data_IF_955967868764
#
_entry.id   IF_955967868764
#
_cell.length_a   1.000
_cell.length_b   1.000
_cell.length_c   1.000
_cell.angle_alpha   90.00
_cell.angle_beta   90.00
_cell.angle_gamma   90.00
#
_symmetry.space_group_name_H-M   'P 1'
#
loop_
_entity.id
_entity.type
_entity.pdbx_description
1 polymer ?
#
# COMPACT_ATOMS: atom_id res chain seq x y z
N UNK A 1 -6.86 7.40 -26.69
CA UNK A 1 -7.47 6.12 -26.30
C UNK A 1 -8.12 5.32 -25.36
N UNK A 2 -8.96 4.48 -25.35
CA UNK A 2 -9.50 4.37 -23.94
C UNK A 2 -8.65 3.27 -23.40
N UNK A 3 -8.46 3.83 -21.79
CA UNK A 3 -7.77 3.63 -20.97
C UNK A 3 -7.98 1.53 -20.91
N UNK A 4 -7.18 0.78 -20.90
CA UNK A 4 -7.31 -0.62 -20.92
C UNK A 4 -7.74 -0.51 -19.71
N UNK A 5 -8.85 -1.71 -19.56
CA UNK A 5 -9.39 -1.83 -17.86
C UNK A 5 -9.44 -3.39 -17.20
N UNK A 6 -8.50 -3.97 -17.38
CA UNK A 6 -7.80 -5.20 -16.98
C UNK A 6 -9.22 -5.87 -16.46
N UNK A 7 -9.61 -5.01 -15.05
CA UNK A 7 -10.69 -6.00 -14.40
C UNK A 7 -12.33 -5.33 -14.54
N UNK A 8 -12.46 -4.77 -15.94
CA UNK A 8 -13.45 -4.55 -15.98
C UNK A 8 -14.64 -5.46 -16.51
N UNK A 9 -15.49 -5.78 -15.71
CA UNK A 9 -16.63 -6.63 -15.18
C UNK A 9 -16.74 -7.48 -14.21
N UNK A 10 -15.20 -7.78 -13.65
CA UNK A 10 -15.13 -7.83 -12.02
C UNK A 10 -16.19 -7.18 -11.49
N UNK A 11 -16.61 -8.21 -10.42
CA UNK A 11 -17.67 -7.05 -9.45
C UNK A 11 -16.69 -7.59 -7.77
N UNK A 12 -16.39 -6.91 -7.43
CA UNK A 12 -15.85 -6.74 -5.72
C UNK A 12 -16.62 -6.56 -4.58
N UNK A 13 -16.93 -6.94 -4.00
CA UNK A 13 -17.71 -6.88 -2.49
C UNK A 13 -16.19 -6.51 -1.30
N UNK A 14 -16.47 -5.30 -1.17
CA UNK A 14 -15.62 -5.18 -0.06
C UNK A 14 -16.19 -5.35 1.27
N UNK A 15 -15.46 -5.93 2.32
CA UNK A 15 -15.84 -6.23 3.34
C UNK A 15 -15.04 -5.71 4.41
N UNK A 16 -13.73 -4.78 3.94
CA UNK A 16 -12.52 -4.49 4.73
C UNK A 16 -12.76 -3.29 5.14
N UNK A 17 -11.95 -2.90 6.45
CA UNK A 17 -11.90 -1.42 6.89
C UNK A 17 -9.99 -0.76 6.94
N UNK A 18 -10.01 0.03 8.11
CA UNK A 18 -9.13 0.77 8.18
C UNK A 18 -7.66 1.41 6.81
N UNK A 19 -6.87 0.37 6.36
CA UNK A 19 -6.34 0.93 5.59
C UNK A 19 -5.78 -0.20 4.27
N UNK A 20 -5.09 -1.35 4.79
CA UNK A 20 -4.72 -2.81 4.18
C UNK A 20 -5.54 -3.43 2.68
N UNK A 21 -6.95 -3.13 3.63
CA UNK A 21 -7.92 -3.79 2.62
C UNK A 21 -8.63 -3.01 1.72
N UNK A 22 -9.04 -1.63 2.74
CA UNK A 22 -9.17 -0.83 1.37
C UNK A 22 -8.08 -0.11 0.18
N UNK A 23 -7.03 -0.35 0.61
CA UNK A 23 -6.03 0.21 -0.88
C UNK A 23 -5.76 -0.89 -1.69
N UNK A 24 -6.24 -2.50 -1.02
CA UNK A 24 -5.95 -3.03 -2.37
C UNK A 24 -6.62 -3.21 -3.18
N UNK A 25 -8.35 -3.28 -2.25
CA UNK A 25 -9.59 -2.98 -3.14
C UNK A 25 -9.50 -1.68 -3.75
N UNK A 26 -9.06 -0.83 -3.68
CA UNK A 26 -8.76 0.62 -4.57
C UNK A 26 -7.87 0.49 -5.34
N UNK A 27 -7.26 -0.43 -5.48
CA UNK A 27 -6.13 -1.00 -6.94
C UNK A 27 -6.96 -1.92 -7.74
N UNK A 28 -7.86 -2.49 -7.37
CA UNK A 28 -8.59 -3.49 -8.45
C UNK A 28 -9.71 -2.33 -9.17
N UNK A 29 -10.56 -1.25 -8.04
CA UNK A 29 -10.92 -0.60 -8.74
C UNK A 29 -10.25 0.65 -9.78
N UNK A 30 -8.97 1.01 -9.75
CA UNK A 30 -8.61 1.60 -10.60
C UNK A 30 -8.60 1.07 -11.39
N UNK A 31 -7.63 -0.47 -11.78
CA UNK A 31 -8.00 -1.35 -12.80
C UNK A 31 -9.20 -1.74 -13.44
N UNK A 32 -10.72 -0.88 -13.10
CA UNK A 32 -11.76 -1.22 -13.77
C UNK A 32 -12.54 -2.05 -12.95
N UNK A 33 -12.48 -2.93 -11.78
CA UNK A 33 -12.99 -3.47 -11.35
C UNK A 33 -14.32 -2.50 -10.45
N UNK A 34 -15.58 -2.85 -10.78
CA UNK A 34 -17.18 -2.53 -9.64
C UNK A 34 -16.54 -3.12 -8.38
N UNK A 35 -16.20 -2.00 -6.80
CA UNK A 35 -16.01 -2.31 -5.91
C UNK A 35 -17.27 -1.82 -5.12
N UNK A 36 -17.67 -2.35 -4.39
CA UNK A 36 -18.69 -2.16 -3.47
C UNK A 36 -18.08 -2.67 -1.88
N UNK A 37 -18.50 -1.20 -1.12
CA UNK A 37 -17.65 -1.39 -0.16
C UNK A 37 -19.01 -1.64 0.92
N UNK A 38 -19.25 -2.30 1.78
CA UNK A 38 -19.85 -2.38 3.09
C UNK A 38 -19.90 -1.84 4.24
N UNK A 39 -20.27 -0.60 4.81
CA UNK A 39 -20.12 0.06 5.37
C UNK A 39 -21.21 -0.21 6.65
N UNK A 40 -20.61 0.24 7.93
CA UNK A 40 -21.75 0.89 8.82
C UNK A 40 -22.09 2.29 9.09
N UNK A 41 -23.23 2.10 10.03
CA UNK A 41 -23.85 3.78 9.71
C UNK A 41 -22.72 5.13 10.40
N UNK A 42 -21.51 4.22 10.85
CA UNK A 42 -20.32 5.27 11.60
C UNK A 42 -19.43 5.70 10.17
N UNK A 43 -19.42 4.41 9.11
CA UNK A 43 -18.54 4.44 8.61
C UNK A 43 -16.83 3.54 8.94
N UNK A 44 -16.08 3.69 7.91
CA UNK A 44 -15.11 3.30 8.08
C UNK A 44 -14.04 4.35 9.41
N UNK A 45 -13.11 3.79 9.98
CA UNK A 45 -12.27 4.46 10.07
C UNK A 45 -10.89 5.88 9.43
N UNK A 46 -11.33 4.78 7.93
CA UNK A 46 -10.42 5.81 6.77
C UNK A 46 -11.06 6.93 6.80
N UNK A 47 -12.58 7.02 7.30
CA UNK A 47 -12.96 8.12 6.70
C UNK A 47 -12.95 9.30 7.81
N UNK A 48 -12.25 9.52 9.06
CA UNK A 48 -11.48 10.13 9.81
C UNK A 48 -9.92 10.55 9.74
N UNK A 49 -9.46 9.52 9.38
CA UNK A 49 -8.08 9.79 9.33
C UNK A 49 -7.83 11.28 9.11
N UNK A 50 -7.52 12.71 9.96
CA UNK A 50 -7.52 13.60 9.42
C UNK A 50 -8.51 14.25 9.19
N UNK A 51 -8.02 15.67 8.64
CA UNK A 51 -9.50 16.33 8.00
C UNK A 51 -9.37 16.17 6.76
N UNK A 52 -10.58 16.43 6.14
CA UNK A 52 -10.65 16.40 4.52
C UNK A 52 -11.71 17.56 4.03
N UNK A 53 -12.24 17.66 2.97
CA UNK A 53 -13.20 19.09 2.53
C UNK A 53 -14.17 18.23 3.05
N UNK A 54 -14.79 16.98 3.35
CA UNK A 54 -16.34 16.72 4.31
C UNK A 54 -15.75 16.25 5.76
N UNK A 55 -16.91 16.51 6.66
CA UNK A 55 -16.86 15.27 7.80
C UNK A 55 -16.49 13.86 7.88
N UNK A 56 -17.32 13.18 6.98
CA UNK A 56 -17.05 12.13 6.05
C UNK A 56 -16.13 11.62 5.38
N UNK A 57 -15.22 12.62 4.70
CA UNK A 57 -14.09 12.24 3.77
C UNK A 57 -12.98 12.68 4.56
N UNK A 58 -12.08 12.51 4.79
CA UNK A 58 -10.91 12.60 4.99
C UNK A 58 -9.55 12.74 3.82
N UNK A 59 -8.68 13.58 3.95
CA UNK A 59 -7.93 13.29 2.78
C UNK A 59 -7.24 11.63 2.04
N UNK A 60 -7.04 10.93 3.25
CA UNK A 60 -6.92 9.96 3.41
C UNK A 60 -7.90 8.65 2.44
N UNK A 61 -9.68 8.91 3.09
CA UNK A 61 -10.42 8.51 2.44
C UNK A 61 -10.66 9.07 0.57
N UNK A 62 -10.27 10.40 0.64
CA UNK A 62 -10.22 10.87 -0.89
C UNK A 62 -9.78 9.61 -1.80
N UNK A 63 -8.53 9.05 -1.31
CA UNK A 63 -7.71 8.08 -2.43
C UNK A 63 -7.98 6.84 -2.12
N UNK A 64 -8.29 6.35 -0.67
CA UNK A 64 -8.53 4.88 -0.67
C UNK A 64 -9.72 4.33 -1.30
N UNK A 65 -11.12 5.34 -1.30
CA UNK A 65 -12.45 5.11 -1.44
C UNK A 65 -12.97 5.68 -3.06
N UNK A 66 -11.60 6.33 -3.77
CA UNK A 66 -11.94 6.72 -5.25
C UNK A 66 -12.06 5.36 -6.53
N UNK A 67 -12.82 5.18 -6.98
CA UNK A 67 -13.52 4.52 -7.71
C UNK A 67 -14.39 3.30 -7.27
N UNK A 68 -14.69 3.26 -5.89
CA UNK A 68 -15.82 2.24 -5.59
C UNK A 68 -17.39 3.22 -4.95
N UNK A 69 -17.99 1.93 -4.97
CA UNK A 69 -19.29 2.34 -4.12
C UNK A 69 -19.09 2.05 -3.04
N UNK A 70 -20.64 3.05 -2.26
CA UNK A 70 -19.95 2.94 -0.71
C UNK A 70 -22.23 2.34 -0.71
N UNK A 71 -21.95 1.27 0.53
CA UNK A 71 -23.24 1.16 0.73
C UNK A 71 -23.48 1.14 2.72
N UNK A 72 -24.16 1.07 3.10
CA UNK A 72 -24.57 0.90 4.94
C UNK A 72 -25.48 0.33 4.73
N UNK A 73 -25.11 -0.82 5.78
CA UNK A 73 -25.73 -2.38 5.88
C UNK A 73 -25.42 -2.48 7.15
N UNK A 74 -26.67 -2.68 8.32
CA UNK A 74 -26.81 -3.38 9.25
C UNK A 74 -26.43 -5.02 9.14
N UNK A 75 -25.54 -5.73 9.22
CA UNK A 75 -25.24 -6.91 8.79
C UNK A 75 -25.93 -8.54 9.82
N UNK A 76 -26.29 -7.28 11.25
CA UNK A 76 -26.96 -7.78 12.48
C UNK A 76 -28.49 -8.27 12.38
N UNK A 77 -29.46 -7.58 11.33
CA UNK A 77 -30.72 -7.55 10.43
C UNK A 77 -30.48 -8.83 9.83
N UNK A 78 -31.83 -9.59 10.31
CA UNK A 78 -32.20 -10.59 9.03
C UNK A 78 -32.13 -9.79 7.71
N UNK A 79 -32.80 -8.96 7.55
CA UNK A 79 -33.07 -8.02 6.00
C UNK A 79 -31.46 -7.58 5.67
N UNK A 80 -30.92 -7.47 6.59
CA UNK A 80 -29.52 -6.66 6.19
C UNK A 80 -28.60 -7.72 5.84
N UNK A 81 -28.60 -9.13 6.12
CA UNK A 81 -28.11 -9.96 5.95
C UNK A 81 -28.27 -10.62 4.75
N UNK A 82 -29.72 -10.76 4.99
CA UNK A 82 -30.45 -10.90 2.88
C UNK A 82 -29.78 -10.70 1.70
N UNK A 83 -29.47 -9.36 1.97
CA UNK A 83 -29.02 -8.13 0.95
C UNK A 83 -27.55 -8.67 1.03
N UNK A 84 -26.75 -8.97 2.17
CA UNK A 84 -25.75 -8.99 2.24
C UNK A 84 -25.15 -10.72 1.51
N UNK A 85 -26.16 -11.11 1.51
CA UNK A 85 -26.05 -12.78 0.86
C UNK A 85 -26.41 -12.21 -0.83
N UNK A 86 -27.17 -11.58 -1.26
CA UNK A 86 -27.60 -11.02 -2.52
C UNK A 86 -26.12 -10.40 -3.21
N UNK A 87 -25.79 -9.68 -2.65
CA UNK A 87 -24.16 -8.83 -2.58
C UNK A 87 -23.39 -9.99 -3.16
N UNK A 88 -23.17 -11.55 -2.63
CA UNK A 88 -22.30 -12.18 -2.27
C UNK A 88 -22.38 -13.12 -3.77
N UNK A 89 -23.86 -13.81 -3.91
CA UNK A 89 -24.31 -14.04 -5.32
C UNK A 89 -23.86 -13.35 -6.73
N UNK A 90 -24.16 -12.16 -6.42
CA UNK A 90 -23.86 -11.03 -7.94
C UNK A 90 -22.13 -10.87 -7.83
N UNK A 91 -21.43 -10.90 -6.58
CA UNK A 91 -20.16 -10.78 -6.87
C UNK A 91 -19.13 -12.12 -7.09
N UNK A 92 -17.74 -11.09 -7.87
CA UNK A 92 -16.77 -11.96 -8.15
C UNK A 92 -15.44 -12.58 -7.57
N UNK A 93 -16.08 -11.77 -6.40
CA UNK A 93 -14.25 -11.82 -5.40
C UNK A 93 -15.13 -10.65 -4.04
N UNK A 94 -15.06 -11.73 -2.89
CA UNK A 94 -15.34 -11.46 -2.06
C UNK A 94 -13.64 -11.08 -0.87
N UNK A 95 -13.94 -9.49 -0.35
CA UNK A 95 -12.86 -9.68 0.51
C UNK A 95 -13.16 -9.18 2.01
N UNK A 96 -12.10 -9.43 2.66
CA UNK A 96 -12.67 -9.14 4.19
C UNK A 96 -11.15 -9.06 5.09
N UNK A 97 -10.87 -8.03 5.96
CA UNK A 97 -9.74 -8.29 7.36
C UNK A 97 -10.42 -8.13 8.43
N UNK A 98 -11.53 -8.92 8.40
CA UNK A 98 -11.52 -9.45 9.94
C UNK A 98 -10.87 -10.22 10.20
N UNK A 99 -10.30 -10.69 11.42
CA UNK A 99 -10.17 -11.48 12.40
C UNK A 99 -10.99 -12.52 12.22
N UNK A 100 -10.17 -14.24 12.61
CA UNK A 100 -10.58 -15.58 12.75
C UNK A 100 -12.23 -15.45 13.34
N UNK A 101 -12.42 -15.12 14.41
CA UNK A 101 -13.81 -15.28 15.59
C UNK A 101 -14.43 -14.19 15.02
N UNK A 102 -14.24 -13.05 14.30
CA UNK A 102 -15.10 -11.93 13.60
C UNK A 102 -15.59 -12.33 12.64
N UNK A 103 -14.81 -13.29 11.79
CA UNK A 103 -15.61 -13.52 10.75
C UNK A 103 -16.50 -14.71 10.66
N UNK A 104 -16.19 -15.76 11.51
CA UNK A 104 -17.28 -16.86 11.95
C UNK A 104 -18.60 -15.86 12.83
N UNK A 105 -18.30 -15.10 13.43
CA UNK A 105 -19.71 -14.54 14.24
C UNK A 105 -20.37 -13.57 13.04
N UNK A 106 -19.60 -12.94 12.16
CA UNK A 106 -20.00 -12.48 10.81
C UNK A 106 -20.80 -13.33 9.84
N UNK A 107 -20.67 -14.52 10.27
CA UNK A 107 -21.07 -15.86 9.17
C UNK A 107 -20.53 -15.43 7.29
N UNK A 108 -19.26 -15.02 7.37
CA UNK A 108 -18.54 -14.43 6.13
C UNK A 108 -16.99 -15.40 5.53
N UNK A 109 -17.12 -16.95 6.64
CA UNK A 109 -16.70 -17.65 6.32
C UNK A 109 -16.59 -18.25 4.80
N UNK A 110 -15.29 -19.08 4.21
CA UNK A 110 -15.64 -19.61 2.69
C UNK A 110 -16.57 -20.72 3.57
N UNK A 111 -16.89 -21.21 4.22
CA UNK A 111 -18.18 -22.29 4.58
C UNK A 111 -19.15 -21.59 4.42
N UNK A 112 -19.36 -20.44 5.05
CA UNK A 112 -20.84 -19.74 4.88
C UNK A 112 -21.16 -19.23 3.78
N UNK A 113 -20.09 -18.66 2.92
CA UNK A 113 -20.49 -18.09 1.62
C UNK A 113 -20.09 -18.98 0.19
N UNK A 114 -19.25 -20.04 0.18
CA UNK A 114 -19.35 -21.12 -0.80
C UNK A 114 -20.57 -21.88 -1.12
N UNK A 115 -21.50 -21.90 -0.31
CA UNK A 115 -23.14 -22.55 -0.83
C UNK A 115 -23.97 -21.52 -1.56
N UNK A 116 -23.21 -20.25 -1.56
CA UNK A 116 -24.15 -19.08 -2.33
C UNK A 116 -23.60 -19.05 -3.44
N UNK A 117 -22.09 -19.33 -3.65
CA UNK A 117 -21.11 -18.65 -4.80
C UNK A 117 -20.12 -19.60 -4.75
N UNK A 118 -20.24 -20.88 -5.69
CA UNK A 118 -19.26 -22.34 -5.22
C UNK A 118 -17.69 -21.37 -5.84
N UNK A 119 -18.20 -20.29 -7.04
CA UNK A 119 -16.74 -20.38 -7.63
C UNK A 119 -16.39 -18.79 -7.11
N UNK A 120 -16.83 -18.39 -6.17
CA UNK A 120 -16.35 -17.13 -5.54
C UNK A 120 -14.51 -17.18 -4.80
N UNK A 121 -13.76 -15.76 -5.75
CA UNK A 121 -12.38 -15.46 -5.14
C UNK A 121 -12.50 -14.87 -3.70
N UNK A 122 -12.88 -15.91 -2.96
CA UNK A 122 -12.50 -15.55 -1.45
C UNK A 122 -11.09 -15.12 -0.65
N UNK A 123 -10.85 -13.83 -0.43
CA UNK A 123 -9.34 -13.13 0.21
C UNK A 123 -10.12 -12.30 1.63
N UNK A 124 -9.05 -12.99 2.31
CA UNK A 124 -8.95 -12.22 3.84
C UNK A 124 -8.20 -12.08 4.45
N UNK A 125 -7.59 -10.66 4.60
CA UNK A 125 -6.85 -9.49 5.01
C UNK A 125 -6.81 -9.92 6.86
N UNK A 126 -5.54 -10.62 6.64
CA UNK A 126 -5.07 -10.80 8.47
C UNK A 126 -3.47 -10.17 9.21
N UNK A 127 -3.71 -10.11 10.38
CA UNK A 127 -2.71 -9.58 11.28
C UNK A 127 -1.26 -10.25 10.75
N UNK A 128 -2.20 -12.03 11.43
CA UNK A 128 -1.16 -13.02 11.48
C UNK A 128 -1.77 -14.83 11.06
N UNK A 129 -0.85 -15.39 10.81
CA UNK A 129 -0.94 -16.54 10.46
C UNK A 129 -3.14 -17.22 11.06
N UNK A 130 -3.22 -17.55 9.89
CA UNK A 130 -4.90 -18.59 11.06
C UNK A 130 -4.55 -19.37 12.13
N UNK A 131 -3.20 -20.31 11.60
CA UNK A 131 -3.06 -21.07 12.37
C UNK A 131 -2.22 -20.80 13.49
N UNK A 132 -1.76 -19.86 13.93
CA UNK A 132 -1.01 -20.00 14.67
C UNK A 132 -1.56 -19.20 16.48
N UNK A 133 -0.82 -19.18 17.22
CA UNK A 133 -1.34 -18.69 18.22
C UNK A 133 -1.79 -17.08 18.57
N UNK A 134 -1.21 -16.57 17.68
CA UNK A 134 -1.72 -15.05 17.80
C UNK A 134 -2.64 -14.87 16.59
N UNK A 135 -3.46 -15.54 16.12
CA UNK A 135 -4.91 -15.52 15.17
C UNK A 135 -5.61 -14.53 15.28
N UNK A 136 -6.02 -14.46 16.67
CA UNK A 136 -7.14 -13.53 16.63
C UNK A 136 -6.57 -12.47 17.77
N UNK A 137 -4.84 -12.18 17.84
CA UNK A 137 -4.25 -10.84 18.42
C UNK A 137 -4.44 -9.31 17.24
N UNK A 138 -5.05 -8.69 17.82
CA UNK A 138 -4.53 -7.24 17.48
C UNK A 138 -3.55 -6.96 16.28
N UNK A 139 -3.83 -6.66 15.12
CA UNK A 139 -2.45 -6.06 14.85
C UNK A 139 -2.94 -4.66 14.08
N UNK A 140 -2.03 -3.95 14.02
CA UNK A 140 -1.92 -2.46 13.27
C UNK A 140 -0.92 -2.69 12.42
N UNK A 141 -0.35 -1.39 11.68
CA UNK A 141 0.60 -1.36 11.18
C UNK A 141 2.41 -1.04 12.18
N UNK A 142 1.67 -0.57 13.12
CA UNK A 142 3.25 -0.33 14.28
C UNK A 142 3.15 -1.51 14.95
N UNK A 143 2.11 -2.60 15.04
CA UNK A 143 2.24 -3.82 15.85
C UNK A 143 3.24 -4.62 15.00
N UNK A 144 3.14 -4.59 13.47
CA UNK A 144 3.57 -5.59 12.68
C UNK A 144 4.98 -5.18 12.14
N UNK A 145 5.46 -4.13 12.05
CA UNK A 145 6.32 -3.25 12.17
C UNK A 145 7.41 -3.98 13.72
N UNK A 146 6.90 -3.62 14.99
CA UNK A 146 7.53 -3.97 16.15
C UNK A 146 7.81 -5.41 15.36
N UNK A 147 6.94 -6.30 15.35
CA UNK A 147 7.23 -7.79 15.49
C UNK A 147 8.11 -8.09 14.40
N UNK A 148 8.25 -7.47 13.22
CA UNK A 148 8.98 -8.35 12.08
C UNK A 148 10.16 -7.90 11.96
N UNK A 149 11.25 -6.81 12.95
CA UNK A 149 11.88 -6.48 12.83
C UNK A 149 12.56 -5.33 12.37
N UNK A 150 11.53 -4.56 11.84
CA UNK A 150 11.97 -3.65 10.96
C UNK A 150 12.74 -2.10 11.86
N UNK A 151 11.54 -2.29 13.07
CA UNK A 151 12.91 -1.17 13.88
C UNK A 151 14.12 -1.63 14.41
N UNK A 152 14.80 -3.18 14.53
CA UNK A 152 15.96 -3.46 14.73
C UNK A 152 16.44 -2.90 13.61
N UNK A 153 15.78 -2.69 12.26
CA UNK A 153 16.76 -2.51 11.43
C UNK A 153 17.04 -0.67 11.38
N UNK A 154 16.43 0.00 11.85
CA UNK A 154 16.34 1.35 12.02
C UNK A 154 17.40 1.44 13.13
N UNK A 155 17.50 1.01 14.17
CA UNK A 155 18.31 1.08 14.84
C UNK A 155 19.96 0.76 15.08
N UNK A 156 19.58 -0.50 14.06
CA UNK A 156 21.22 -0.79 13.18
C UNK A 156 21.85 -0.25 12.01
N UNK A 157 20.69 1.10 11.73
CA UNK A 157 21.20 1.70 10.71
C UNK A 157 21.61 3.21 10.99
N UNK A 158 22.14 3.12 12.64
CA UNK A 158 22.52 4.24 13.90
C UNK A 158 21.24 5.25 13.64
N UNK A 159 19.60 4.91 13.29
CA UNK A 159 18.64 5.64 13.56
C UNK A 159 18.10 5.61 14.90
N UNK A 160 17.12 6.43 15.92
CA UNK A 160 16.42 6.04 17.37
C UNK A 160 15.68 4.90 16.16
N UNK A 161 15.26 3.94 17.82
CA UNK A 161 14.26 2.70 16.86
C UNK A 161 13.10 3.23 16.96
N UNK A 162 12.43 3.78 15.47
CA UNK A 162 11.05 4.59 15.45
C UNK A 162 10.91 3.48 14.13
N UNK A 163 9.20 3.91 14.27
CA UNK A 163 8.52 3.14 13.32
C UNK A 163 8.69 3.96 11.76
N UNK A 164 8.65 3.41 10.64
CA UNK A 164 8.47 4.50 9.40
C UNK A 164 7.49 5.01 9.37
N UNK A 165 7.36 6.44 9.08
CA UNK A 165 6.95 7.39 9.03
C UNK A 165 5.70 7.19 7.75
N UNK A 166 5.23 6.28 7.50
CA UNK A 166 4.17 5.14 6.38
C UNK A 166 4.06 4.34 7.07
N UNK A 167 2.40 4.27 7.18
CA UNK A 167 2.06 2.59 6.80
C UNK A 167 2.49 1.52 6.18
N UNK A 168 3.58 1.25 6.52
CA UNK A 168 4.48 -0.15 5.41
C UNK A 168 3.72 -1.60 5.53
N UNK A 169 3.68 -1.75 6.30
CA UNK A 169 3.26 -3.35 7.04
C UNK A 169 1.23 -3.07 6.08
N UNK A 170 0.74 -2.27 6.53
CA UNK A 170 -0.84 -2.17 5.76
C UNK A 170 -0.41 -2.10 4.50
N UNK A 171 0.02 -1.25 3.69
CA UNK A 171 0.47 -0.50 2.01
C UNK A 171 1.05 -1.91 1.40
N UNK A 172 1.99 -2.72 2.17
CA UNK A 172 2.83 -3.98 1.55
C UNK A 172 1.83 -4.69 1.55
N UNK A 173 0.53 -5.27 2.44
CA UNK A 173 0.20 -5.94 2.49
C UNK A 173 -0.86 -5.97 1.91
N UNK A 174 -1.44 -4.99 1.72
CA UNK A 174 -3.15 -4.50 0.82
C UNK A 174 -2.13 -4.31 -0.87
N UNK A 175 -1.37 -4.37 -1.36
CA UNK A 175 -0.87 -4.75 -2.47
C UNK A 175 -0.73 -6.07 -3.22
N UNK A 176 -0.14 -7.17 -1.90
CA UNK A 176 -0.57 -8.28 -1.58
C UNK A 176 -1.82 -8.93 -1.77
N UNK A 177 -2.48 -8.27 -1.26
CA UNK A 177 -4.57 -8.46 -1.22
C UNK A 177 -5.08 -8.63 -2.57
N UNK A 178 -4.23 -7.14 -3.60
CA UNK A 178 -4.62 -6.82 -4.77
C UNK A 178 -3.99 -8.34 -5.84
N UNK A 179 -2.56 -8.57 -5.42
CA UNK A 179 -2.30 -10.06 -5.95
C UNK A 179 -2.76 -10.80 -5.90
N UNK A 180 -3.25 -11.06 -4.36
CA UNK A 180 -4.17 -12.30 -4.40
C UNK A 180 -5.15 -12.82 -5.43
N UNK A 181 -6.26 -11.47 -5.45
CA UNK A 181 -7.29 -11.45 -6.13
C UNK A 181 -7.35 -11.76 -7.35
N UNK A 182 -6.18 -11.03 -8.07
CA UNK A 182 -5.77 -11.56 -9.22
C UNK A 182 -5.46 -12.76 -9.93
N UNK A 183 -4.69 -13.44 -8.89
CA UNK A 183 -4.27 -15.03 -8.93
C UNK A 183 -6.00 -15.45 -8.75
N UNK A 184 -6.30 -15.36 -7.53
CA UNK A 184 -7.75 -16.23 -7.68
C UNK A 184 -8.24 -15.97 -8.63
N UNK A 185 -8.66 -15.24 -9.30
CA UNK A 185 -9.24 -14.68 -10.80
C UNK A 185 -8.63 -15.41 -11.68
N UNK A 186 -7.68 -15.56 -12.10
CA UNK A 186 -6.63 -16.31 -13.00
C UNK A 186 -6.94 -17.68 -13.07
N UNK A 187 -7.18 -18.59 -11.48
CA UNK A 187 -7.22 -19.32 -11.30
C UNK A 187 -8.76 -20.36 -11.44
N UNK A 188 -9.83 -18.93 -11.64
CA UNK A 188 -11.34 -19.46 -11.69
C UNK A 188 -11.19 -19.57 -13.40
N UNK A 189 -10.72 -18.50 -13.92
CA UNK A 189 -10.92 -18.21 -15.18
C UNK A 189 -10.49 -20.00 -15.90
N UNK A 190 -8.85 -20.70 -15.37
CA UNK A 190 -8.52 -22.08 -16.09
C UNK A 190 -9.13 -23.03 -15.58
N UNK A 191 -9.83 -23.15 -14.20
CA UNK A 191 -10.65 -24.04 -13.46
C UNK A 191 -11.92 -24.24 -13.86
N UNK A 192 -12.91 -22.95 -13.23
CA UNK A 192 -13.65 -22.84 -13.32
C UNK A 192 -13.77 -22.78 -11.61
N UNK A 193 -13.16 -22.75 -11.00
CA UNK A 193 -13.34 -23.28 -9.56
C UNK A 193 -12.69 -21.75 -8.41
N UNK A 194 -13.55 -21.38 -7.26
CA UNK A 194 -13.15 -20.21 -6.57
C UNK A 194 -11.47 -20.77 -5.81
N UNK A 195 -11.10 -19.64 -5.24
CA UNK A 195 -9.85 -19.95 -4.51
C UNK A 195 -10.29 -18.97 -3.01
N UNK A 196 -10.30 -19.37 -1.46
CA UNK A 196 -9.55 -19.53 -0.25
C UNK A 196 -8.64 -19.10 -0.35
N UNK A 197 -7.98 -17.75 0.15
CA UNK A 197 -7.02 -17.15 0.34
C UNK A 197 -6.50 -16.33 1.78
N UNK A 198 -5.70 -17.06 2.62
CA UNK A 198 -5.64 -15.89 3.95
C UNK A 198 -4.08 -15.26 3.81
N UNK A 199 -3.99 -13.78 4.04
CA UNK A 199 -2.95 -13.16 3.53
C UNK A 199 -3.11 -12.47 5.43
N UNK A 200 -1.16 -13.47 5.75
CA UNK A 200 -1.15 -12.31 7.12
C UNK A 200 0.05 -11.31 7.03
N UNK A 201 -0.56 -10.00 7.41
CA UNK A 201 0.82 -8.72 7.34
C UNK A 201 2.14 -9.51 8.06
N UNK A 202 2.21 -9.91 8.95
CA UNK A 202 3.31 -10.60 9.61
C UNK A 202 4.03 -11.39 8.31
N UNK A 203 3.52 -11.80 8.09
CA UNK A 203 4.66 -13.22 6.73
C UNK A 203 5.02 -11.86 5.85
N UNK A 204 3.75 -11.34 5.07
CA UNK A 204 4.08 -10.14 4.14
C UNK A 204 4.94 -9.28 4.25
N UNK A 205 5.41 -9.11 5.25
CA UNK A 205 6.34 -7.83 6.04
C UNK A 205 7.53 -8.43 6.63
N UNK A 206 7.71 -9.85 6.79
CA UNK A 206 8.62 -10.81 7.17
C UNK A 206 9.66 -11.31 5.57
N UNK A 207 8.36 -11.53 4.74
CA UNK A 207 8.88 -12.01 3.47
C UNK A 207 9.48 -10.68 2.57
N UNK A 208 9.22 -9.28 2.80
CA UNK A 208 9.62 -8.35 2.23
C UNK A 208 10.99 -7.85 2.74
N UNK A 209 11.40 -8.03 3.90
CA UNK A 209 12.06 -7.17 4.68
C UNK A 209 13.63 -8.36 4.80
N UNK A 210 13.09 -9.36 4.36
CA UNK A 210 14.29 -10.61 4.57
C UNK A 210 14.46 -10.63 3.30
N UNK A 211 14.19 -10.33 2.25
CA UNK A 211 14.70 -10.42 0.63
C UNK A 211 16.44 -10.27 0.82
N UNK A 212 16.91 -8.39 1.58
CA UNK A 212 18.12 -8.28 1.82
C UNK A 212 18.60 -8.55 2.85
N UNK A 213 17.33 -8.09 3.87
CA UNK A 213 18.30 -7.96 5.27
C UNK A 213 18.35 -9.97 5.90
N UNK A 214 17.82 -11.03 5.15
CA UNK A 214 18.35 -11.63 4.99
C UNK A 214 19.51 -12.07 5.75
N UNK A 215 20.27 -11.54 4.58
CA UNK A 215 22.19 -11.53 4.23
C UNK A 215 22.20 -13.00 4.22
N UNK A 216 23.96 -12.84 5.45
CA UNK A 216 24.56 -13.68 5.73
C UNK A 216 24.07 -14.76 6.56
N UNK A 217 22.88 -14.45 7.29
CA UNK A 217 22.13 -14.87 8.29
C UNK A 217 21.06 -16.42 7.77
N UNK A 218 20.71 -16.27 6.19
CA UNK A 218 19.91 -17.23 6.03
C UNK A 218 20.88 -18.43 5.36
N UNK A 219 21.61 -18.50 4.75
CA UNK A 219 22.64 -20.05 4.46
C UNK A 219 22.54 -20.58 5.99
N UNK A 220 22.59 -22.16 5.95
CA UNK A 220 22.96 -22.66 6.65
C UNK A 220 24.58 -23.66 6.17
N UNK A 221 25.41 -24.08 7.28
CA UNK A 221 25.44 -22.84 8.27
C UNK A 221 25.43 -21.24 8.10
N UNK A 222 25.16 -20.90 9.04
CA UNK A 222 25.38 -19.51 8.87
C UNK A 222 26.28 -18.44 9.01
N UNK A 223 26.76 -17.21 7.93
CA UNK A 223 28.15 -17.06 7.71
C UNK A 223 28.09 -15.63 8.44
N UNK A 224 26.91 -15.24 9.06
CA UNK A 224 27.05 -14.28 10.02
C UNK A 224 26.02 -13.73 10.44
N UNK A 225 25.16 -12.60 11.50
CA UNK A 225 24.02 -12.28 11.89
C UNK A 225 23.38 -11.51 10.60
N UNK A 226 22.16 -11.38 10.34
CA UNK A 226 21.07 -10.90 9.62
C UNK A 226 21.46 -9.45 9.15
N UNK A 227 21.06 -8.78 8.16
CA UNK A 227 21.14 -7.37 8.36
C UNK A 227 22.41 -7.37 6.72
N UNK A 228 21.93 -6.54 6.03
CA UNK A 228 22.43 -6.30 4.15
C UNK A 228 23.13 -4.66 4.77
N UNK A 229 24.83 -5.12 4.76
CA UNK A 229 25.99 -4.18 5.60
C UNK A 229 25.37 -2.64 4.65
N UNK A 230 25.57 -2.32 3.54
CA UNK A 230 25.41 -1.09 2.77
C UNK A 230 23.92 -0.83 3.40
N UNK A 231 23.04 -1.39 3.68
CA UNK A 231 21.79 -0.39 4.13
C UNK A 231 21.70 -0.08 5.43
N UNK A 232 22.49 -1.04 6.58
CA UNK A 232 22.17 -0.87 7.64
C UNK A 232 23.38 0.45 8.02
N UNK A 233 24.23 0.84 6.98
CA UNK A 233 25.70 1.79 7.92
C UNK A 233 25.19 3.29 7.82
N UNK A 234 25.41 3.11 9.21
CA UNK A 234 25.28 4.62 9.75
C UNK A 234 25.12 5.84 9.03
N UNK A 235 26.27 6.12 7.91
CA UNK A 235 26.77 7.24 6.76
C UNK A 235 25.65 6.93 5.66
N UNK A 236 24.55 5.94 5.31
CA UNK A 236 23.80 5.68 4.27
C UNK A 236 22.79 6.86 4.41
N UNK A 237 23.01 8.32 4.45
CA UNK A 237 22.09 9.37 4.59
C UNK A 237 22.09 10.22 3.03
N UNK A 238 20.93 10.91 2.36
CA UNK A 238 21.29 12.03 1.91
C UNK A 238 22.68 13.18 2.05
N UNK A 239 23.49 13.70 1.39
CA UNK A 239 24.88 14.53 1.22
C UNK A 239 24.03 15.89 1.36
N UNK A 240 24.77 16.56 1.99
CA UNK A 240 24.87 17.97 2.46
C UNK A 240 25.21 18.84 1.64
N UNK A 241 24.99 19.55 0.66
CA UNK A 241 25.92 20.79 -0.26
C UNK A 241 26.37 22.01 0.57
N UNK A 242 27.04 23.12 -0.04
CA UNK A 242 27.58 23.83 0.71
C UNK A 242 26.73 24.95 0.65
N UNK A 243 25.97 24.65 0.00
CA UNK A 243 24.74 25.81 -0.15
C UNK A 243 23.07 25.65 1.02
N UNK A 244 23.74 24.23 1.83
CA UNK A 244 22.76 23.58 2.60
C UNK A 244 21.69 22.52 2.33
N UNK A 245 21.58 22.45 0.56
CA UNK A 245 20.67 21.56 0.28
C UNK A 245 21.29 19.67 0.64
N UNK A 246 20.24 19.20 -0.04
CA UNK A 246 20.50 17.89 0.52
C UNK A 246 20.60 16.91 -1.07
N UNK A 247 21.21 16.51 -1.52
CA UNK A 247 21.54 15.28 -2.54
C UNK A 247 21.33 14.13 -2.03
N UNK A 248 20.46 12.87 -3.15
CA UNK A 248 20.89 11.68 -2.84
C UNK A 248 21.77 11.02 -4.19
N UNK A 249 22.61 10.04 -3.50
CA UNK A 249 23.80 9.37 -4.88
C UNK A 249 23.24 8.02 -4.24
N UNK A 250 23.51 7.21 -5.70
CA UNK A 250 23.83 5.87 -5.42
C UNK A 250 25.22 5.45 -6.49
N UNK A 251 26.02 5.54 -5.75
CA UNK A 251 27.37 4.70 -6.74
C UNK A 251 27.93 3.85 -6.26
N UNK A 252 27.01 2.86 -7.44
CA UNK A 252 26.51 1.33 -7.73
C UNK A 252 27.72 0.44 -8.17
N UNK A 253 28.09 1.79 -9.27
CA UNK A 253 28.90 0.48 -10.15
C UNK A 253 30.59 1.15 -10.17
N UNK A 254 31.50 0.87 -10.74
CA UNK A 254 32.60 0.94 -10.38
C UNK A 254 33.05 2.65 -11.16
N UNK A 255 32.52 2.81 -11.92
CA UNK A 255 32.97 4.01 -12.95
C UNK A 255 32.40 4.89 -12.21
N UNK A 256 30.99 5.08 -11.32
CA UNK A 256 30.11 6.14 -10.51
C UNK A 256 31.31 6.42 -9.58
N UNK A 257 31.77 5.74 -8.54
CA UNK A 257 32.53 5.62 -7.43
C UNK A 257 34.42 6.74 -8.49
N UNK A 258 34.74 6.57 -9.57
CA UNK A 258 35.62 6.82 -10.01
C UNK A 258 35.50 8.04 -10.56
N UNK A 259 34.12 8.55 -11.15
CA UNK A 259 33.66 9.81 -11.28
C UNK A 259 33.56 10.60 -9.58
N UNK A 260 32.60 10.13 -9.08
CA UNK A 260 32.77 10.79 -7.64
C UNK A 260 34.05 11.59 -7.16
N UNK A 261 34.92 10.28 -7.25
CA UNK A 261 36.23 10.31 -6.23
C UNK A 261 37.06 11.46 -7.55
N UNK A 262 36.81 11.62 -8.40
CA UNK A 262 37.14 12.42 -9.68
C UNK A 262 36.50 14.14 -9.57
N UNK A 263 35.31 14.26 -9.02
CA UNK A 263 34.62 15.50 -9.30
C UNK A 263 35.13 16.14 -7.63
N UNK A 264 35.52 15.25 -6.62
CA UNK A 264 36.04 15.82 -5.26
C UNK A 264 37.75 16.09 -5.66
N UNK A 265 38.38 15.41 -6.34
CA UNK A 265 39.60 15.64 -6.65
C UNK A 265 40.62 14.46 -6.00
N UNK A 266 40.19 13.79 -5.22
CA UNK A 266 40.66 12.72 -4.19
C UNK A 266 40.82 11.60 -5.00
N UNK A 267 41.66 11.61 -5.58
CA UNK A 267 42.16 10.33 -7.01
C UNK A 267 43.38 9.51 -6.64
N UNK A 268 43.51 9.57 -5.28
CA UNK A 268 44.49 8.83 -4.46
C UNK A 268 43.60 7.46 -3.88
N UNK A 269 42.22 7.73 -3.91
CA UNK A 269 41.63 6.79 -3.74
C UNK A 269 40.92 5.72 -4.67
N UNK A 270 41.61 5.94 -5.63
CA UNK A 270 41.16 5.41 -6.95
C UNK A 270 42.04 3.74 -6.73
N UNK A 271 43.58 4.34 -6.31
CA UNK A 271 44.41 2.98 -6.10
C UNK A 271 44.16 2.65 -4.55
N UNK A 272 43.40 3.03 -3.63
CA UNK A 272 43.16 2.71 -2.05
C UNK A 272 42.84 0.90 -2.32
N UNK A 273 42.96 0.05 -1.56
CA UNK A 273 42.91 -1.54 -1.65
C UNK A 273 41.61 -1.49 -0.80
N UNK A 274 41.54 -1.17 -0.26
CA UNK A 274 40.13 -0.45 0.33
C UNK A 274 39.12 -0.69 -0.79
N UNK A 275 39.12 0.52 -1.64
CA UNK A 275 38.57 0.32 -2.37
C UNK A 275 38.46 0.49 -4.08
N UNK A 276 39.40 -0.31 -4.16
CA UNK A 276 40.13 -0.98 -5.87
C UNK A 276 38.70 -1.74 -6.25
N UNK A 277 38.24 -2.93 -5.23
CA UNK A 277 36.91 -3.97 -5.41
C UNK A 277 35.94 -3.89 -4.93
N UNK A 278 35.05 -4.31 -5.60
CA UNK A 278 33.47 -4.07 -5.31
C UNK A 278 33.57 -4.67 -3.56
N UNK A 279 33.98 -5.54 -3.07
CA UNK A 279 33.74 -6.12 -1.78
C UNK A 279 34.66 -5.20 -1.14
N UNK A 280 35.99 -4.69 -1.35
CA UNK A 280 36.90 -3.94 -0.62
C UNK A 280 35.84 -2.45 -0.15
N UNK A 281 35.10 -1.88 -1.46
CA UNK A 281 34.06 -0.56 -1.33
C UNK A 281 32.71 -1.54 -0.15
N UNK A 282 32.31 -2.38 -0.67
CA UNK A 282 31.36 -2.72 0.53
C UNK A 282 31.55 -3.03 2.10
N UNK A 283 32.82 -4.02 2.23
CA UNK A 283 33.92 -3.82 3.69
C UNK A 283 34.07 -2.52 3.93
N UNK A 284 34.14 -1.17 3.67
CA UNK A 284 34.47 0.10 4.29
C UNK A 284 33.41 1.04 3.37
N UNK A 285 32.04 0.80 3.79
CA UNK A 285 30.99 1.63 3.10
C UNK A 285 30.57 2.88 3.84
N UNK A 286 30.94 2.54 5.12
CA UNK A 286 31.40 4.15 6.17
C UNK A 286 31.92 4.83 5.83
N UNK A 287 33.14 4.40 5.33
CA UNK A 287 34.67 5.41 4.76
C UNK A 287 33.96 5.70 3.63
N UNK A 288 33.58 4.96 2.62
CA UNK A 288 32.80 5.93 1.31
C UNK A 288 32.41 6.82 1.54
N UNK A 289 31.63 6.37 2.45
CA UNK A 289 30.18 7.45 2.46
C UNK A 289 30.35 8.50 3.11
N UNK A 290 31.16 8.46 4.04
CA UNK A 290 32.00 10.14 4.62
C UNK A 290 32.63 10.73 3.74
N UNK A 291 33.26 9.91 2.66
CA UNK A 291 33.63 10.70 1.70
C UNK A 291 32.84 11.11 0.33
N UNK A 292 32.05 10.15 0.38
CA UNK A 292 30.90 11.10 -0.81
C UNK A 292 29.98 12.77 -0.20
N UNK A 293 30.46 12.54 1.36
CA UNK A 293 29.39 13.46 2.40
C UNK A 293 30.72 14.68 2.34
N UNK A 294 31.89 14.72 2.28
CA UNK A 294 32.65 15.63 2.11
C UNK A 294 32.94 16.82 0.75
N UNK A 295 32.72 15.86 -0.47
CA UNK A 295 33.10 15.38 -1.74
C UNK A 295 31.23 16.35 -2.32
N UNK A 296 30.40 16.14 -1.62
CA UNK A 296 29.30 17.09 -1.98
C UNK A 296 29.39 18.27 -1.26
N UNK A 297 29.74 18.63 0.28
CA UNK A 297 30.16 19.40 0.64
C UNK A 297 30.99 20.68 0.02
N UNK A 298 31.76 20.17 -0.80
CA UNK A 298 32.63 21.36 -1.38
C UNK A 298 31.71 22.14 -2.62
N UNK A 299 30.29 21.69 -2.97
CA UNK A 299 29.57 21.99 -4.23
C UNK A 299 28.58 22.65 -3.91
N UNK A 300 27.92 23.32 -4.75
CA UNK A 300 26.56 23.93 -4.35
C UNK A 300 25.62 22.62 -4.71
N UNK A 301 24.00 22.74 -4.61
CA UNK A 301 23.60 21.63 -5.11
C UNK A 301 23.41 21.59 -6.51
N UNK A 302 23.31 22.85 -6.96
CA UNK A 302 23.15 22.78 -8.71
C UNK A 302 24.42 22.18 -9.17
N UNK A 303 25.55 22.37 -8.86
CA UNK A 303 26.93 22.14 -9.29
C UNK A 303 27.30 20.78 -8.99
N UNK A 304 26.49 19.73 -7.87
CA UNK A 304 27.14 18.89 -7.30
C UNK A 304 26.26 17.82 -8.43
N UNK A 305 24.83 18.16 -8.47
CA UNK A 305 23.74 17.93 -9.42
C UNK A 305 24.24 17.76 -11.07
N UNK A 306 24.89 19.01 -11.38
CA UNK A 306 25.40 18.72 -12.75
C UNK A 306 26.60 17.80 -13.15
N UNK A 307 27.25 17.67 -12.15
CA UNK A 307 28.88 17.02 -12.34
C UNK A 307 28.50 15.66 -11.97
N UNK A 308 27.40 14.86 -11.03
CA UNK A 308 27.41 14.17 -11.05
C UNK A 308 26.74 13.64 -12.61
N UNK A 309 25.57 14.20 -13.13
CA UNK A 309 24.82 13.75 -14.38
C UNK A 309 25.74 13.80 -15.74
N UNK A 310 26.31 14.74 -15.94
CA UNK A 310 27.55 14.89 -16.70
C UNK A 310 28.29 13.41 -16.70
N UNK A 311 28.62 13.39 -15.33
CA UNK A 311 29.48 11.87 -15.30
C UNK A 311 29.01 10.59 -15.34
N UNK A 312 27.78 10.82 -15.22
CA UNK A 312 26.28 9.50 -15.48
C UNK A 312 26.30 8.66 -14.00
N UNK A 313 26.66 9.54 -12.60
CA UNK A 313 26.60 9.01 -11.49
C UNK A 313 24.95 9.09 -11.16
N UNK A 314 24.40 8.40 -10.64
CA UNK A 314 22.67 8.85 -10.56
C UNK A 314 22.34 9.67 -8.89
N UNK A 315 21.90 10.32 -9.20
CA UNK A 315 21.94 12.39 -8.38
C UNK A 315 20.34 11.98 -8.28
N UNK A 316 19.75 12.73 -7.13
CA UNK A 316 18.69 13.79 -7.30
C UNK A 316 18.83 14.90 -6.29
N UNK A 317 17.60 15.71 -5.98
CA UNK A 317 17.96 16.71 -4.62
C UNK A 317 16.65 15.95 -4.03
N UNK A 318 16.76 16.45 -2.67
CA UNK A 318 15.99 15.74 -1.78
C UNK A 318 14.65 17.01 -1.59
N UNK A 319 13.68 16.35 -2.12
CA UNK A 319 12.44 16.93 -2.70
C UNK A 319 11.81 16.97 -0.86
N UNK A 320 10.55 18.10 -0.06
CA UNK A 320 10.11 17.69 0.24
C UNK A 320 8.74 17.31 -0.16
N UNK A 321 7.93 16.74 0.70
CA UNK A 321 6.27 16.37 1.04
C UNK A 321 5.48 17.34 0.49
N UNK A 322 6.08 18.56 0.61
CA UNK A 322 4.95 19.67 0.14
C UNK A 322 5.26 20.02 -1.35
N UNK A 323 6.50 19.72 -1.84
CA UNK A 323 6.59 19.93 -3.54
C UNK A 323 5.95 18.85 -3.81
N UNK A 324 6.63 17.51 -3.45
CA UNK A 324 5.50 16.15 -3.98
C UNK A 324 4.07 16.39 -4.31
N UNK A 325 3.36 17.24 -3.27
CA UNK A 325 2.01 17.45 -3.14
C UNK A 325 1.85 17.73 -4.04
N UNK A 326 2.55 19.14 -4.03
CA UNK A 326 2.39 20.76 -4.64
C UNK A 326 2.39 20.16 -6.23
N UNK A 327 2.85 19.73 -6.73
CA UNK A 327 3.05 18.96 -8.01
C UNK A 327 1.76 17.88 -8.58
N UNK A 328 0.84 16.91 -8.20
CA UNK A 328 -0.03 16.40 -8.33
C UNK A 328 -0.72 17.99 -9.23
N UNK A 329 -1.90 16.68 -10.00
CA UNK A 329 -2.93 16.96 -10.98
C UNK A 329 -3.66 17.41 -9.89
N UNK A 330 -4.80 18.46 -10.24
CA UNK A 330 -5.67 19.11 -9.63
C UNK A 330 -7.21 18.11 -10.37
N UNK A 331 -7.83 18.02 -9.60
CA UNK A 331 -9.23 17.27 -10.04
C UNK A 331 -10.46 18.29 -9.62
N UNK A 332 -11.87 18.26 -9.69
CA UNK A 332 -12.86 18.50 -8.98
C UNK A 332 -14.18 17.83 -8.72
N UNK A 333 -14.20 17.20 -7.48
CA UNK A 333 -15.15 16.48 -6.92
C UNK A 333 -16.48 17.00 -7.18
N UNK A 334 -17.67 16.92 -7.83
CA UNK A 334 -18.98 17.13 -7.65
C UNK A 334 -19.97 17.93 -6.34
N UNK A 335 -19.57 17.24 -5.65
CA UNK A 335 -20.02 17.73 -4.19
C UNK A 335 -18.68 18.12 -3.23
N UNK A 336 -17.35 17.52 -3.12
CA UNK A 336 -16.42 18.21 -2.34
C UNK A 336 -15.54 19.30 -2.44
N UNK A 337 -15.70 19.78 -4.01
CA UNK A 337 -14.81 20.90 -4.51
C UNK A 337 -13.33 20.39 -4.69
N UNK A 338 -12.34 21.17 -5.43
CA UNK A 338 -10.90 20.79 -5.43
C UNK A 338 -10.50 20.09 -4.92
N UNK A 339 -9.38 19.16 -5.62
CA UNK A 339 -8.73 18.57 -4.54
C UNK A 339 -7.61 17.61 -5.73
N UNK A 340 -6.59 17.65 -5.09
CA UNK A 340 -5.08 16.83 -5.59
C UNK A 340 -5.58 15.30 -5.73
N UNK A 341 -4.94 14.74 -6.23
CA UNK A 341 -5.67 13.49 -7.19
C UNK A 341 -3.85 12.44 -6.87
N UNK A 342 -3.75 12.11 -5.91
CA UNK A 342 -2.37 10.90 -6.05
C UNK A 342 -2.43 9.99 -7.01
N UNK A 343 -1.25 9.37 -7.51
CA UNK A 343 -1.13 8.46 -9.08
C UNK A 343 -1.40 7.37 -8.61
N UNK A 344 -1.84 6.66 -9.42
CA UNK A 344 -2.50 5.08 -9.77
C UNK A 344 -1.01 4.63 -9.59
N UNK A 345 -1.59 3.56 -8.78
CA UNK A 345 -0.33 2.29 -8.31
C UNK A 345 -1.10 0.88 -9.25
N UNK A 346 -2.58 1.35 -9.86
CA UNK A 346 -2.83 0.06 -10.46
C UNK A 346 -1.77 -0.49 -11.63
N UNK A 347 -1.50 -1.57 -11.87
CA UNK A 347 -1.14 -2.04 -13.61
C UNK A 347 -1.68 -1.91 -14.71
N UNK A 348 -1.23 -1.64 -15.76
CA UNK A 348 -1.79 -1.60 -16.60
C UNK A 348 -2.49 -0.10 -16.80
N UNK A 349 -2.59 1.03 -15.77
CA UNK A 349 -3.07 2.23 -15.85
C UNK A 349 -2.09 3.52 -15.80
N UNK A 350 -2.33 4.30 -16.31
CA UNK A 350 -1.55 5.36 -16.39
C UNK A 350 -1.38 6.31 -15.33
N UNK A 351 -0.31 6.36 -14.52
CA UNK A 351 -0.30 7.05 -13.41
C UNK A 351 -0.74 8.21 -12.82
N UNK A 352 -0.59 9.26 -14.15
CA UNK A 352 -2.14 10.30 -14.11
C UNK A 352 -3.48 10.32 -14.63
N UNK A 353 -4.25 8.93 -14.76
CA UNK A 353 -5.17 8.83 -14.64
C UNK A 353 -6.10 8.96 -14.05
N UNK A 354 -7.51 10.31 -14.49
CA UNK A 354 -8.45 10.52 -13.75
C UNK A 354 -9.09 9.50 -13.03
N UNK A 355 -9.60 9.30 -11.72
CA UNK A 355 -10.97 8.25 -11.42
C UNK A 355 -12.22 8.46 -12.40
N UNK A 356 -12.98 7.02 -12.66
CA UNK A 356 -13.77 6.91 -13.49
C UNK A 356 -14.80 7.33 -12.48
N UNK A 357 -14.72 6.87 -10.90
CA UNK A 357 -15.47 7.72 -10.10
C UNK A 357 -15.04 8.22 -8.91
N UNK A 358 -15.44 9.47 -8.24
CA UNK A 358 -14.89 10.00 -7.22
C UNK A 358 -15.31 9.01 -6.04
N UNK A 359 -14.53 9.38 -5.16
CA UNK A 359 -14.75 8.81 -3.63
C UNK A 359 -16.14 8.99 -2.93
N UNK A 360 -16.65 7.89 -2.57
CA UNK A 360 -18.64 8.25 -2.16
C UNK A 360 -18.47 8.55 -0.90
N UNK A 361 -19.24 9.32 -0.91
CA UNK A 361 -19.84 9.78 0.63
C UNK A 361 -20.58 8.37 1.56
N UNK A 362 -20.64 8.35 2.78
CA UNK A 362 -20.84 7.58 3.43
C UNK A 362 -22.55 7.07 2.66
N UNK A 363 -22.26 5.94 2.27
CA UNK A 363 -23.70 5.14 1.86
C UNK A 363 -24.32 5.92 0.41
N UNK A 364 -23.37 6.60 -0.15
CA UNK A 364 -23.79 7.47 -1.26
C UNK A 364 -24.49 6.20 -2.28
N UNK A 365 -24.41 5.22 -2.60
CA UNK A 365 -24.40 4.40 -3.54
C UNK A 365 -25.10 3.17 -3.03
N UNK A 366 -26.07 3.72 -2.02
CA UNK A 366 -27.03 2.16 -1.18
C UNK A 366 -28.21 2.63 -2.51
N UNK A 367 -28.70 3.45 -2.60
CA UNK A 367 -30.13 3.04 -3.66
C UNK A 367 -30.00 2.33 -4.74
N UNK A 368 -28.75 3.00 -5.36
CA UNK A 368 -28.33 2.45 -6.77
C UNK A 368 -27.89 1.06 -6.12
N UNK A 369 -27.35 0.16 -5.71
CA UNK A 369 -26.71 -0.97 -5.42
C UNK A 369 -28.21 -1.55 -4.87
N UNK A 370 -28.98 -1.55 -4.11
CA UNK A 370 -30.38 -2.06 -3.92
C UNK A 370 -31.16 -2.10 -4.99
N UNK A 371 -31.13 -1.14 -5.94
CA UNK A 371 -31.91 -1.35 -7.31
C UNK A 371 -31.54 -2.22 -8.54
N UNK A 372 -30.06 -2.31 -8.58
CA UNK A 372 -28.99 -3.22 -9.21
C UNK A 372 -29.50 -4.60 -8.72
N UNK A 373 -29.97 -5.37 -7.22
CA UNK A 373 -30.04 -6.36 -6.83
C UNK A 373 -31.51 -6.89 -7.01
N UNK A 374 -32.43 -5.83 -7.71
CA UNK A 374 -34.27 -5.65 -7.94
C UNK A 374 -34.97 -4.94 -7.05
N UNK A 375 -34.50 -4.91 -5.93
CA UNK A 375 -35.40 -4.30 -5.16
C UNK A 375 -36.21 -3.01 -5.71
N UNK A 376 -37.33 -2.69 -5.41
CA UNK A 376 -38.09 -1.19 -5.72
C UNK A 376 -37.98 -0.23 -4.91
N UNK A 377 -38.43 1.00 -5.39
CA UNK A 377 -38.26 2.35 -4.85
C UNK A 377 -38.94 2.16 -3.51
N UNK A 378 -40.38 1.64 -3.29
CA UNK A 378 -41.15 1.58 -1.53
C UNK A 378 -40.11 0.76 -1.12
N UNK A 379 -39.40 -0.57 -1.42
CA UNK A 379 -38.68 -1.28 -0.64
C UNK A 379 -37.48 -0.40 -0.25
N UNK A 380 -36.89 -0.51 -1.07
CA UNK A 380 -35.67 0.70 -0.38
C UNK A 380 -35.99 1.89 0.25
N UNK A 381 -37.36 2.37 0.14
CA UNK A 381 -37.40 3.26 1.45
C UNK A 381 -37.86 2.72 2.42
N UNK A 382 -38.82 1.73 2.17
CA UNK A 382 -38.78 0.68 3.70
C UNK A 382 -36.95 0.64 4.34
N UNK A 383 -36.54 -0.37 3.98
CA UNK A 383 -35.05 -0.74 4.38
C UNK A 383 -34.21 0.90 4.74
N UNK A 384 -34.35 2.40 3.78
CA UNK A 384 -33.65 3.15 4.86
C UNK A 384 -34.57 4.16 6.15
N UNK A 385 -36.02 3.83 6.09
CA UNK A 385 -36.64 4.31 7.39
C UNK A 385 -36.59 3.21 8.42
N UNK A 386 -36.26 1.98 8.40
CA UNK A 386 -36.46 0.45 9.20
C UNK A 386 -34.65 1.06 9.46
N UNK A 387 -33.60 1.93 8.76
CA UNK A 387 -32.21 1.70 9.57
C UNK A 387 -31.38 0.80 9.34
N UNK A 388 -31.79 -0.38 8.18
CA UNK A 388 -31.43 -1.65 7.65
C UNK A 388 -29.90 -1.25 6.98
N UNK A 389 -30.64 0.03 5.81
CA UNK A 389 -29.50 0.80 5.15
C UNK A 389 -29.40 2.17 5.38
N UNK A 390 -28.36 2.44 5.49
CA UNK A 390 -28.20 3.65 5.63
C UNK A 390 -28.41 4.87 4.85
N UNK A 391 -29.51 5.86 5.42
CA UNK A 391 -29.70 6.81 4.10
C UNK A 391 -28.36 8.00 4.13
N UNK A 392 -28.10 7.44 3.02
CA UNK A 392 -27.22 9.20 2.68
C UNK A 392 -27.87 10.46 2.87
N UNK A 393 -27.36 11.83 3.59
CA UNK A 393 -27.94 13.15 4.06
C UNK A 393 -27.09 13.91 3.23
N UNK A 394 -27.78 14.71 2.11
CA UNK A 394 -27.12 15.37 1.46
C UNK A 394 -26.86 16.83 2.27
#
# INVERSE_FOLDING_TARGET
MSHYQPLAGVKVLDLTAVIMGPFGTQILADMGADVTVVETTVGDANRHMGRGPHPDVSGVTLNLMRNKRSIVLDLRSDEGRAIFEKLVVESDVFVTNLRPGSRERARVTPADLRPLRPDLVWVAAAGYDPNSEHADAAAYDDIIQAATGFVDTNERAGLPPVMAPILIADKVSGMALAQAVLAGLFHRERTGEGTDTVLAMYDMMRAFLLVEHGAEAIPEPQFSRAGYPRLLSPERRPLRTSDGGLVAILAYERHHFEALIRIGGRVEMLDDDRFVSRIGRLNNIDELYREYQRIAGELTTSEFVNECASAGVPVHEVVSLDDVTNSLPMTEHPRLGRYRITPSLAPGVPTDAEPRRFAPLLGENGREVLSELGYSEEEIDELENSGVVGRYRS
#
